data_IF_226862460332
#
_entry.id   IF_226862460332
#
_cell.length_a   1.000
_cell.length_b   1.000
_cell.length_c   1.000
_cell.angle_alpha   90.00
_cell.angle_beta   90.00
_cell.angle_gamma   90.00
#
_symmetry.space_group_name_H-M   'P 1'
#
loop_
_entity.id
_entity.type
_entity.pdbx_description
1 polymer ?
#
# COMPACT_ATOMS: atom_id res chain seq x y z
N UNK A 1 17.52 2.25 -55.15
CA UNK A 1 17.27 0.76 -54.51
C UNK A 1 18.47 0.42 -53.81
N UNK A 2 19.11 0.18 -52.63
CA UNK A 2 17.43 0.67 -51.26
C UNK A 2 18.28 1.52 -50.40
N UNK A 3 17.82 2.11 -49.74
CA UNK A 3 18.45 3.02 -48.48
C UNK A 3 18.29 2.35 -47.20
N UNK A 4 19.75 2.38 -46.75
CA UNK A 4 20.29 1.80 -45.83
C UNK A 4 19.52 2.15 -44.34
N UNK A 5 19.39 0.70 -43.84
CA UNK A 5 18.15 0.58 -42.70
C UNK A 5 18.90 0.72 -41.57
N UNK A 6 18.85 1.93 -40.98
CA UNK A 6 19.15 2.45 -39.28
C UNK A 6 18.44 1.25 -38.60
N UNK A 7 19.17 0.18 -38.75
CA UNK A 7 18.69 -0.36 -37.15
C UNK A 7 18.48 0.81 -35.76
N UNK A 8 17.30 0.89 -35.45
CA UNK A 8 16.83 1.89 -34.72
C UNK A 8 17.37 0.77 -33.16
N UNK A 9 18.15 1.30 -32.53
CA UNK A 9 18.57 0.96 -31.05
C UNK A 9 17.32 0.98 -30.05
N UNK A 10 16.60 0.16 -29.72
CA UNK A 10 15.48 0.04 -28.90
C UNK A 10 16.11 0.20 -27.36
N UNK A 11 15.42 1.84 -26.39
CA UNK A 11 16.44 2.24 -25.61
C UNK A 11 16.54 1.04 -24.68
N UNK A 12 17.72 1.07 -23.52
CA UNK A 12 18.20 -0.06 -22.36
C UNK A 12 16.62 -0.26 -21.48
N UNK A 13 16.55 -1.38 -21.40
CA UNK A 13 15.54 -1.90 -20.48
C UNK A 13 15.63 -1.59 -19.11
N UNK A 14 14.41 -1.34 -17.82
CA UNK A 14 14.48 -1.27 -16.84
C UNK A 14 16.08 -2.34 -16.02
N UNK A 15 15.94 -3.76 -16.41
CA UNK A 15 16.49 -5.24 -16.30
C UNK A 15 18.01 -4.57 -16.83
N UNK A 16 18.24 -4.06 -18.11
CA UNK A 16 19.65 -3.91 -18.33
C UNK A 16 20.28 -2.82 -17.97
N UNK A 17 19.09 -1.94 -17.05
CA UNK A 17 19.61 -0.36 -16.33
C UNK A 17 20.07 -1.02 -15.25
N UNK A 18 19.59 -2.14 -14.05
CA UNK A 18 19.70 -2.78 -13.21
C UNK A 18 20.96 -3.77 -13.19
N UNK A 19 21.62 -3.63 -14.31
CA UNK A 19 22.62 -4.48 -14.45
C UNK A 19 22.45 -6.10 -14.95
N UNK A 20 21.13 -6.40 -15.61
CA UNK A 20 21.31 -7.49 -16.40
C UNK A 20 21.11 -9.12 -15.33
N UNK A 21 21.16 -10.03 -15.70
CA UNK A 21 21.11 -11.47 -14.77
C UNK A 21 21.87 -11.47 -13.90
N UNK A 22 22.74 -11.28 -14.05
CA UNK A 22 23.89 -11.48 -12.51
C UNK A 22 23.30 -10.32 -11.75
N UNK A 23 22.63 -9.04 -11.97
CA UNK A 23 22.54 -8.72 -11.01
C UNK A 23 20.97 -8.78 -10.40
N UNK A 24 20.21 -9.08 -11.02
CA UNK A 24 18.78 -9.99 -10.55
C UNK A 24 19.40 -10.85 -9.93
N UNK A 25 20.05 -11.84 -10.35
CA UNK A 25 20.07 -13.14 -9.36
C UNK A 25 20.62 -12.97 -7.91
N UNK A 26 21.88 -11.86 -7.65
CA UNK A 26 22.31 -11.06 -7.29
C UNK A 26 20.88 -10.81 -5.80
N UNK A 27 20.60 -9.89 -6.62
CA UNK A 27 19.23 -9.00 -5.51
C UNK A 27 18.21 -10.03 -5.12
N UNK A 28 17.84 -11.47 -6.16
CA UNK A 28 16.95 -12.48 -5.21
C UNK A 28 17.59 -12.98 -4.56
N UNK A 29 18.94 -13.41 -4.50
CA UNK A 29 19.27 -14.08 -3.07
C UNK A 29 19.26 -13.44 -2.11
N UNK A 30 19.77 -11.85 -2.02
CA UNK A 30 20.01 -11.15 -0.83
C UNK A 30 18.48 -10.64 -0.51
N UNK A 31 17.63 -10.93 -1.11
CA UNK A 31 16.33 -9.85 -1.14
C UNK A 31 15.76 -11.82 0.08
N UNK A 32 15.64 -12.87 -0.75
CA UNK A 32 15.14 -14.05 -0.20
C UNK A 32 15.92 -14.32 1.00
N UNK A 33 17.18 -13.69 1.87
CA UNK A 33 17.94 -13.49 3.02
C UNK A 33 17.00 -13.31 3.78
N UNK A 34 16.69 -11.76 3.42
CA UNK A 34 16.50 -11.34 4.12
C UNK A 34 14.68 -11.36 4.79
N UNK A 35 13.78 -12.22 3.64
CA UNK A 35 12.50 -12.76 3.60
C UNK A 35 12.32 -14.13 4.75
N UNK A 36 13.55 -14.78 4.90
CA UNK A 36 13.75 -15.51 5.33
C UNK A 36 14.23 -15.17 7.05
N UNK A 37 15.16 -14.24 7.09
CA UNK A 37 15.24 -13.38 7.97
C UNK A 37 13.98 -12.80 8.86
N UNK A 38 13.16 -12.64 7.92
CA UNK A 38 12.61 -12.06 8.92
C UNK A 38 10.89 -12.79 9.75
N UNK A 39 10.99 -13.11 10.80
CA UNK A 39 9.96 -13.79 11.35
C UNK A 39 8.63 -14.09 11.21
N UNK A 40 8.12 -12.77 10.56
CA UNK A 40 6.60 -13.00 9.92
C UNK A 40 6.25 -12.91 8.72
N UNK A 41 7.16 -13.00 8.15
CA UNK A 41 7.49 -13.35 6.20
C UNK A 41 7.29 -14.22 6.61
N UNK A 42 8.68 -14.91 7.05
CA UNK A 42 9.20 -16.55 6.89
C UNK A 42 7.99 -17.53 6.92
N UNK A 43 7.16 -17.40 8.04
CA UNK A 43 6.13 -18.28 7.97
C UNK A 43 5.39 -18.89 6.96
N UNK A 44 5.17 -17.66 5.96
CA UNK A 44 4.39 -18.22 4.76
C UNK A 44 5.15 -18.57 3.84
N UNK A 45 6.66 -18.84 4.15
CA UNK A 45 7.20 -20.12 3.21
C UNK A 45 8.03 -21.42 3.77
N UNK A 46 7.26 -21.95 5.09
CA UNK A 46 7.02 -23.22 5.10
C UNK A 46 6.56 -24.01 4.40
N UNK A 47 7.80 -24.94 4.43
CA UNK A 47 7.09 -26.58 3.58
C UNK A 47 7.42 -25.44 1.89
N UNK A 48 8.09 -24.28 1.68
CA UNK A 48 8.50 -24.27 0.20
C UNK A 48 9.52 -24.47 -0.12
N UNK A 49 10.10 -25.41 -1.27
CA UNK A 49 11.16 -25.86 -1.77
C UNK A 49 11.57 -23.81 -2.23
N UNK A 50 13.07 -23.95 -1.33
CA UNK A 50 13.62 -22.19 -1.53
C UNK A 50 14.51 -22.02 -2.78
N UNK A 51 15.03 -23.33 -3.60
CA UNK A 51 15.85 -23.29 -4.47
C UNK A 51 15.25 -22.82 -5.69
N UNK A 52 13.66 -24.11 -5.79
CA UNK A 52 12.78 -23.56 -7.00
C UNK A 52 11.77 -22.16 -6.19
N UNK A 53 11.74 -21.89 -5.55
CA UNK A 53 10.98 -20.30 -5.63
C UNK A 53 11.66 -19.01 -5.72
N UNK A 54 13.27 -19.49 -5.14
CA UNK A 54 14.03 -18.44 -5.83
C UNK A 54 14.21 -18.23 -7.70
N UNK A 55 14.36 -19.27 -8.35
CA UNK A 55 14.24 -19.37 -9.50
C UNK A 55 13.13 -18.77 -10.23
N UNK A 56 12.17 -19.12 -9.91
CA UNK A 56 10.55 -18.39 -10.04
C UNK A 56 11.02 -17.27 -9.78
N UNK A 57 11.32 -16.77 -8.75
CA UNK A 57 11.41 -15.20 -8.52
C UNK A 57 12.36 -14.25 -9.17
N UNK A 58 13.43 -15.03 -10.08
CA UNK A 58 14.47 -14.22 -11.13
C UNK A 58 13.85 -14.56 -12.23
N UNK A 59 12.80 -15.15 -12.76
CA UNK A 59 12.51 -15.28 -14.03
C UNK A 59 11.09 -14.12 -13.74
N UNK A 60 10.29 -14.09 -12.74
CA UNK A 60 9.44 -13.06 -12.46
C UNK A 60 10.01 -11.58 -12.56
N UNK A 61 10.98 -11.02 -11.86
CA UNK A 61 12.05 -9.63 -11.24
C UNK A 61 12.41 -9.53 -13.16
N UNK A 62 12.27 -10.53 -13.88
CA UNK A 62 13.56 -10.54 -15.09
C UNK A 62 12.31 -10.30 -16.57
N UNK A 63 10.84 -10.71 -16.02
CA UNK A 63 9.84 -10.30 -17.00
C UNK A 63 9.52 -8.65 -16.78
N UNK A 64 9.28 -8.61 -15.03
CA UNK A 64 8.57 -7.38 -15.11
C UNK A 64 9.03 -6.11 -14.83
N UNK A 65 11.20 -6.09 -15.03
CA UNK A 65 12.18 -5.15 -15.58
C UNK A 65 12.11 -4.65 -16.81
N UNK A 66 11.45 -6.58 -17.61
CA UNK A 66 11.84 -5.54 -19.17
C UNK A 66 12.57 -6.95 -19.99
N UNK A 67 13.12 -7.51 -18.96
CA UNK A 67 14.03 -8.63 -19.50
C UNK A 67 14.02 -10.11 -20.03
N UNK A 68 12.66 -10.04 -19.97
CA UNK A 68 11.85 -11.09 -20.61
C UNK A 68 10.21 -11.04 -21.41
N UNK A 69 9.96 -11.46 -22.76
CA UNK A 69 8.78 -11.23 -23.54
C UNK A 69 7.80 -11.46 -22.96
N UNK A 70 7.72 -12.62 -21.63
CA UNK A 70 6.62 -13.10 -21.21
C UNK A 70 7.03 -13.65 -19.16
N UNK A 71 6.36 -14.05 -18.19
CA UNK A 71 6.57 -14.95 -17.28
C UNK A 71 5.27 -15.68 -17.23
N UNK A 72 5.95 -17.14 -17.17
CA UNK A 72 5.03 -18.33 -17.69
C UNK A 72 4.95 -19.17 -15.95
N UNK A 73 4.74 -18.30 -15.19
CA UNK A 73 4.77 -18.75 -13.87
C UNK A 73 3.13 -18.49 -13.56
N UNK A 74 2.42 -19.07 -12.21
CA UNK A 74 1.06 -18.61 -12.28
C UNK A 74 0.84 -17.42 -11.94
N UNK A 75 -0.80 -17.36 -12.50
CA UNK A 75 -1.09 -15.94 -12.17
C UNK A 75 -1.18 -15.42 -10.40
N UNK A 76 -0.70 -14.38 -10.24
CA UNK A 76 -0.33 -14.34 -9.06
C UNK A 76 -1.60 -14.28 -7.91
N UNK A 77 -2.83 -13.55 -8.43
CA UNK A 77 -4.31 -13.93 -7.50
C UNK A 77 -4.06 -15.29 -6.98
N UNK A 78 -4.11 -16.22 -7.72
CA UNK A 78 -4.09 -17.87 -7.58
C UNK A 78 -3.14 -18.46 -7.01
N UNK A 79 -1.79 -18.03 -6.91
CA UNK A 79 -0.76 -18.58 -6.43
C UNK A 79 -0.30 -17.59 -4.95
N UNK A 80 -1.24 -16.51 -4.58
CA UNK A 80 -1.01 -16.09 -3.29
C UNK A 80 -2.97 -16.90 -2.54
N UNK A 81 -3.77 -16.62 -3.46
CA UNK A 81 -5.01 -16.65 -2.80
C UNK A 81 -5.19 -17.56 -1.35
N UNK A 82 -4.17 -18.98 -1.76
CA UNK A 82 -4.18 -19.71 -0.85
C UNK A 82 -4.16 -19.12 0.99
N UNK A 83 -2.80 -18.40 0.64
CA UNK A 83 -2.25 -17.75 1.57
C UNK A 83 -3.44 -16.62 2.95
N UNK A 84 -3.79 -15.82 1.56
CA UNK A 84 -4.86 -14.82 1.85
C UNK A 84 -5.95 -15.39 2.58
N UNK A 85 -6.66 -16.81 1.99
CA UNK A 85 -7.86 -17.20 2.84
C UNK A 85 -7.20 -18.04 3.85
N UNK A 86 -6.06 -18.68 4.21
CA UNK A 86 -6.17 -19.85 5.37
C UNK A 86 -4.84 -18.73 6.02
N UNK A 87 -3.85 -17.98 5.46
CA UNK A 87 -2.80 -17.67 6.16
C UNK A 87 -3.01 -16.55 6.49
N UNK A 88 -3.99 -15.40 6.14
CA UNK A 88 -3.77 -14.38 6.74
C UNK A 88 -3.08 -12.98 6.13
N UNK A 89 -2.45 -13.87 4.50
CA UNK A 89 -1.71 -12.64 4.07
C UNK A 89 -2.57 -11.60 3.78
N UNK A 90 -1.59 -10.89 3.67
CA UNK A 90 -2.82 -9.11 3.28
C UNK A 90 -1.45 -7.65 2.76
N UNK A 91 -2.03 -7.06 2.46
CA UNK A 91 -1.49 -5.99 2.07
C UNK A 91 -0.05 -5.16 2.64
N UNK A 92 -0.02 -5.36 4.22
CA UNK A 92 0.96 -5.05 5.21
C UNK A 92 1.67 -6.42 4.63
N UNK A 93 1.52 -7.47 4.36
CA UNK A 93 2.11 -8.34 4.55
C UNK A 93 3.14 -7.87 2.77
N UNK A 94 2.60 -7.78 2.38
CA UNK A 94 3.33 -7.10 0.52
C UNK A 94 4.04 -5.63 0.82
N UNK A 95 3.63 -5.30 1.87
CA UNK A 95 4.23 -3.75 2.08
C UNK A 95 5.95 -4.17 2.98
N UNK A 96 5.60 -5.22 3.36
CA UNK A 96 7.62 -5.68 4.17
C UNK A 96 8.06 -6.73 2.81
N UNK A 97 7.16 -6.82 2.11
CA UNK A 97 7.95 -7.85 0.85
C UNK A 97 8.59 -6.62 0.46
N UNK A 98 8.01 -5.80 -0.46
CA UNK A 98 8.01 -4.52 -0.91
C UNK A 98 9.53 -3.63 -0.15
N UNK A 99 9.51 -3.42 0.98
CA UNK A 99 10.82 -2.77 1.78
C UNK A 99 12.10 -3.89 1.43
N UNK A 100 11.65 -5.04 1.68
CA UNK A 100 13.03 -6.10 2.07
C UNK A 100 13.56 -5.83 0.01
N UNK A 101 12.99 -5.77 -0.26
CA UNK A 101 13.20 -5.72 -1.97
C UNK A 101 13.76 -4.03 -2.50
N UNK A 102 13.57 -3.21 -1.39
CA UNK A 102 14.01 -1.80 -1.55
C UNK A 102 15.04 -1.84 -0.95
N UNK A 103 15.23 -2.61 0.29
CA UNK A 103 16.23 -2.44 0.84
C UNK A 103 17.55 -2.77 -0.09
N UNK A 104 17.06 -4.42 -0.13
CA UNK A 104 18.06 -5.20 -1.40
C UNK A 104 18.76 -4.62 -2.18
N UNK A 105 17.91 -3.49 -2.85
CA UNK A 105 18.03 -2.95 -4.27
C UNK A 105 19.23 -1.59 -3.45
N UNK A 106 19.44 -0.76 -2.40
CA UNK A 106 19.65 0.11 -1.58
C UNK A 106 21.33 -0.77 -1.72
N UNK A 107 21.24 -2.20 -1.08
CA UNK A 107 22.27 -2.56 -0.48
C UNK A 107 23.10 -2.56 -1.50
N UNK A 108 22.70 -3.17 -2.84
CA UNK A 108 23.84 -3.45 -4.01
C UNK A 108 23.87 -2.06 -5.23
N UNK A 109 23.92 -0.63 -4.26
CA UNK A 109 24.00 0.72 -4.58
C UNK A 109 23.31 1.20 -6.08
N UNK A 110 22.03 0.18 -6.16
CA UNK A 110 20.89 0.86 -7.50
C UNK A 110 21.46 2.19 -7.24
N UNK A 111 20.93 3.18 -8.37
CA UNK A 111 20.76 4.55 -8.20
C UNK A 111 19.09 4.50 -7.73
N UNK A 112 18.59 5.78 -7.08
CA UNK A 112 17.38 6.09 -6.32
C UNK A 112 16.34 6.11 -7.33
N UNK A 113 16.73 6.84 -8.55
CA UNK A 113 16.14 6.64 -9.82
C UNK A 113 15.37 5.40 -10.26
N UNK A 114 16.41 4.62 -10.35
CA UNK A 114 15.84 3.29 -10.84
C UNK A 114 15.36 2.47 -10.04
N UNK A 115 16.34 2.46 -8.66
CA UNK A 115 15.20 1.60 -7.53
C UNK A 115 13.82 2.08 -7.25
N UNK A 116 13.34 3.72 -7.58
CA UNK A 116 11.86 4.17 -7.57
C UNK A 116 11.09 3.74 -8.78
N UNK A 117 11.48 3.53 -9.63
CA UNK A 117 11.03 2.68 -10.70
C UNK A 117 10.96 1.46 -11.14
N UNK A 118 11.96 0.80 -10.46
CA UNK A 118 11.88 -0.96 -10.05
C UNK A 118 10.73 -0.77 -8.96
N UNK A 119 10.38 -0.10 -7.77
CA UNK A 119 9.57 -0.23 -6.72
C UNK A 119 7.93 0.27 -7.20
N UNK A 120 8.42 1.19 -8.62
CA UNK A 120 6.48 1.44 -9.18
C UNK A 120 6.28 0.24 -10.00
N UNK A 121 6.93 -0.29 -10.20
CA UNK A 121 6.67 -1.70 -11.20
C UNK A 121 5.89 -2.88 -10.69
N UNK A 122 6.81 -3.22 -9.02
CA UNK A 122 6.95 -4.12 -8.21
C UNK A 122 5.24 -3.80 -7.69
N UNK A 123 4.60 -2.52 -7.63
CA UNK A 123 3.39 -2.18 -7.17
C UNK A 123 2.07 -2.63 -7.72
N UNK A 124 2.75 -2.28 -9.30
CA UNK A 124 1.56 -3.20 -10.20
C UNK A 124 0.59 -4.42 -9.82
N UNK A 125 1.99 -5.45 -9.03
CA UNK A 125 1.10 -6.69 -8.76
C UNK A 125 0.43 -6.50 -7.62
N UNK A 126 0.45 -6.08 -6.94
CA UNK A 126 -0.64 -5.45 -5.38
C UNK A 126 -1.94 -6.13 -6.61
N UNK A 127 -2.71 -5.35 -6.92
CA UNK A 127 -4.12 -5.18 -7.65
C UNK A 127 -3.98 -6.58 -8.50
N UNK A 128 -3.12 -7.51 -8.64
CA UNK A 128 -3.06 -8.30 -9.17
C UNK A 128 -3.25 -9.84 -7.86
N UNK A 129 -2.49 -9.70 -7.09
CA UNK A 129 -2.37 -10.32 -5.72
C UNK A 129 -4.23 -10.49 -5.40
N UNK A 130 -4.18 -9.13 -4.23
CA UNK A 130 -5.74 -8.80 -3.69
C UNK A 130 -6.87 -8.29 -4.47
N UNK A 131 -6.91 -8.34 -5.67
CA UNK A 131 -7.96 -7.23 -6.16
C UNK A 131 -8.97 -9.02 -6.52
N UNK A 132 -10.24 -8.68 -6.50
CA UNK A 132 -11.08 -10.04 -6.14
C UNK A 132 -11.14 -10.42 -7.93
N UNK A 133 -10.91 -11.59 -7.95
CA UNK A 133 -10.91 -12.19 -9.00
C UNK A 133 -12.20 -12.02 -9.90
N UNK A 134 -12.68 -10.66 -10.81
CA UNK A 134 -13.10 -10.68 -11.72
C UNK A 134 -13.55 -11.85 -12.94
N UNK A 135 -13.93 -12.74 -12.73
CA UNK A 135 -14.44 -13.44 -13.56
C UNK A 135 -15.13 -12.80 -14.49
N UNK A 136 -14.85 -12.96 -15.78
CA UNK A 136 -15.24 -11.90 -17.39
C UNK A 136 -16.80 -12.57 -16.91
N UNK A 137 -18.05 -11.44 -16.64
CA UNK A 137 -18.97 -11.97 -16.92
C UNK A 137 -19.68 -12.11 -18.30
N UNK A 138 -19.90 -13.43 -18.77
CA UNK A 138 -20.45 -13.06 -20.68
C UNK A 138 -21.82 -12.68 -19.97
N UNK A 139 -22.76 -11.56 -20.72
CA UNK A 139 -23.80 -11.44 -20.43
C UNK A 139 -24.70 -12.78 -20.71
N UNK A 140 -25.68 -12.69 -20.31
CA UNK A 140 -27.12 -13.18 -20.75
C UNK A 140 -27.82 -12.59 -20.21
N UNK A 141 -28.43 -11.97 -21.27
CA UNK A 141 -29.90 -11.27 -21.04
C UNK A 141 -30.84 -12.04 -20.68
N UNK A 142 -31.95 -11.61 -19.10
CA UNK A 142 -33.45 -11.59 -19.31
C UNK A 142 -34.04 -10.91 -18.32
N UNK A 143 -34.74 -10.08 -18.65
CA UNK A 143 -35.55 -9.28 -17.54
C UNK A 143 -36.43 -9.65 -16.84
N UNK A 144 -36.73 -9.58 -15.53
CA UNK A 144 -37.81 -9.63 -15.06
C UNK A 144 -38.20 -8.66 -13.81
N UNK A 145 -39.13 -8.21 -13.50
CA UNK A 145 -39.32 -7.01 -12.10
C UNK A 145 -39.81 -7.17 -11.21
N UNK A 146 -39.80 -6.03 -10.00
CA UNK A 146 -40.34 -6.14 -8.84
C UNK A 146 -40.05 -6.38 -6.98
N UNK A 147 -39.77 -5.44 -6.53
CA UNK A 147 -40.43 -5.16 -5.30
C UNK A 147 -39.37 -5.34 -4.10
N UNK A 148 -39.16 -3.72 -3.54
CA UNK A 148 -39.46 -3.13 -2.27
C UNK A 148 -39.11 -4.12 -0.99
N UNK A 149 -37.73 -3.90 -0.38
CA UNK A 149 -38.21 -3.00 0.97
C UNK A 149 -36.91 -2.35 1.89
N UNK A 150 -36.78 -1.28 1.86
CA UNK A 150 -36.45 -0.16 3.33
C UNK A 150 -35.69 -0.47 4.04
N UNK A 151 -34.47 -0.10 3.88
CA UNK A 151 -33.53 -0.28 5.62
C UNK A 151 -32.16 0.73 5.02
N UNK A 152 -32.95 2.28 5.32
CA UNK A 152 -31.83 3.31 5.16
C UNK A 152 -31.32 3.30 6.98
N UNK A 153 -30.32 2.67 7.30
CA UNK A 153 -29.24 3.76 8.05
C UNK A 153 -27.61 3.47 8.20
N UNK A 154 -26.99 4.30 7.48
CA UNK A 154 -24.97 3.91 7.40
C UNK A 154 -24.91 4.90 7.57
N UNK A 155 -24.55 5.73 8.60
CA UNK A 155 -23.94 6.70 8.91
C UNK A 155 -22.43 6.95 7.82
N UNK A 156 -22.88 7.63 6.37
CA UNK A 156 -21.59 7.46 5.19
C UNK A 156 -20.70 9.01 5.77
N UNK A 157 -19.77 8.70 6.51
CA UNK A 157 -18.58 10.01 6.00
C UNK A 157 -18.27 9.74 5.15
N UNK A 158 -19.07 9.94 4.00
CA UNK A 158 -18.66 10.45 1.99
C UNK A 158 -19.10 12.07 2.37
N UNK A 159 -18.10 12.75 2.06
CA UNK A 159 -18.28 14.46 1.73
C UNK A 159 -19.60 14.33 0.57
N UNK A 160 -20.38 15.21 0.38
CA UNK A 160 -21.68 15.18 -0.53
C UNK A 160 -20.68 15.18 -1.82
N UNK A 161 -20.74 14.40 -2.49
CA UNK A 161 -20.08 14.20 -4.03
C UNK A 161 -21.27 15.34 -5.15
N UNK A 162 -21.76 15.91 -4.75
CA UNK A 162 -22.74 17.05 -5.60
C UNK A 162 -22.59 17.87 -5.53
N UNK A 163 -21.32 18.32 -6.19
CA UNK A 163 -21.21 20.02 -6.96
C UNK A 163 -19.56 19.51 -7.45
N UNK A 164 -19.80 19.43 -8.78
CA UNK A 164 -18.70 19.17 -9.96
C UNK A 164 -18.72 21.15 -9.66
N UNK A 165 -17.40 21.87 -9.50
CA UNK A 165 -16.82 23.02 -9.63
C UNK A 165 -15.58 22.88 -8.61
N UNK A 166 -15.10 24.03 -9.62
CA UNK A 166 -13.60 24.02 -9.60
C UNK A 166 -12.57 24.46 -8.80
N UNK A 167 -12.73 24.15 -7.34
CA UNK A 167 -12.11 24.97 -6.29
C UNK A 167 -11.12 23.66 -6.46
N UNK A 168 -9.81 23.65 -5.82
CA UNK A 168 -8.48 22.81 -5.21
C UNK A 168 -9.23 22.09 -3.78
N UNK A 169 -9.02 20.66 -3.78
CA UNK A 169 -9.38 20.26 -2.83
C UNK A 169 -8.31 20.27 -1.56
N UNK A 170 -8.54 20.15 -0.17
CA UNK A 170 -7.36 20.22 0.89
C UNK A 170 -6.34 19.41 0.62
N UNK A 171 -7.07 17.98 -0.55
CA UNK A 171 -5.64 17.34 -0.55
C UNK A 171 -4.67 18.37 -1.77
N UNK A 172 -5.52 19.05 -3.04
CA UNK A 172 -4.69 19.15 -3.56
C UNK A 172 -4.03 20.95 -2.86
N UNK A 173 -4.25 21.62 -2.02
CA UNK A 173 -3.98 22.54 -1.27
C UNK A 173 -2.96 22.44 -0.35
N UNK A 174 -2.59 20.64 0.14
CA UNK A 174 -1.70 20.00 0.67
C UNK A 174 -0.59 20.35 0.20
N UNK A 175 -0.29 19.97 -0.84
CA UNK A 175 0.57 19.50 -2.47
C UNK A 175 0.31 18.04 -2.87
N UNK A 176 -0.73 17.39 -2.53
CA UNK A 176 -0.75 16.51 -3.06
C UNK A 176 0.01 15.10 -2.53
N UNK A 177 -0.10 14.06 -3.94
CA UNK A 177 0.38 12.78 -3.31
C UNK A 177 1.89 12.85 -2.65
N UNK A 178 2.81 14.61 -3.48
CA UNK A 178 4.34 14.41 -2.80
C UNK A 178 4.45 14.53 -1.55
N UNK A 179 3.51 15.17 -1.14
CA UNK A 179 3.24 15.94 0.27
C UNK A 179 2.77 15.01 1.22
N UNK A 180 1.64 14.73 0.97
CA UNK A 180 1.64 13.08 1.56
C UNK A 180 2.56 11.86 1.80
N UNK A 181 3.35 11.44 0.95
CA UNK A 181 4.48 10.87 0.90
C UNK A 181 5.23 11.16 1.95
N UNK A 182 5.33 12.69 1.99
CA UNK A 182 6.54 12.80 2.49
C UNK A 182 6.31 13.12 3.87
N UNK A 183 4.72 13.45 4.34
CA UNK A 183 4.27 13.29 5.84
C UNK A 183 4.38 11.85 6.60
N UNK A 184 4.15 11.30 5.66
CA UNK A 184 3.81 9.66 6.24
C UNK A 184 4.94 8.79 6.87
N UNK A 185 6.05 9.53 6.19
CA UNK A 185 7.39 8.85 7.03
C UNK A 185 7.56 9.38 8.18
N UNK A 186 7.91 11.00 8.29
CA UNK A 186 7.99 11.74 9.33
C UNK A 186 7.04 11.05 10.68
N UNK A 187 5.78 11.00 10.33
CA UNK A 187 4.36 10.59 11.22
C UNK A 187 4.51 9.18 11.94
N UNK A 188 4.92 8.24 10.68
CA UNK A 188 5.26 6.80 11.45
C UNK A 188 6.15 6.73 11.82
N UNK A 189 7.53 7.70 12.18
CA UNK A 189 8.93 7.68 12.48
C UNK A 189 8.58 8.04 13.95
N UNK A 190 7.51 9.08 14.39
CA UNK A 190 7.02 9.56 15.82
C UNK A 190 5.97 8.67 15.96
N UNK A 191 5.05 7.97 15.83
CA UNK A 191 4.11 7.50 16.23
C UNK A 191 5.02 5.80 16.78
N UNK A 192 6.35 5.07 15.86
CA UNK A 192 7.38 4.24 16.37
C UNK A 192 8.20 4.80 17.94
N UNK A 193 8.44 5.92 17.88
CA UNK A 193 9.23 6.72 18.68
C UNK A 193 8.56 6.50 19.85
N UNK A 194 6.79 7.42 20.33
CA UNK A 194 6.56 7.43 21.14
C UNK A 194 5.96 5.82 22.13
N UNK A 195 6.59 5.87 23.01
CA UNK A 195 6.39 4.47 23.95
C UNK A 195 4.84 3.89 24.47
N UNK A 196 4.03 5.26 24.37
CA UNK A 196 2.70 4.86 24.67
C UNK A 196 1.87 4.98 23.76
N UNK A 197 1.70 4.78 22.89
CA UNK A 197 1.39 4.76 20.68
C UNK A 197 2.35 3.61 20.46
N UNK A 198 3.37 3.30 19.94
CA UNK A 198 4.07 2.22 19.30
C UNK A 198 3.29 1.16 19.97
N UNK A 199 3.03 0.35 20.85
CA UNK A 199 1.91 -0.41 20.96
C UNK A 199 0.84 -0.67 20.34
N UNK A 200 0.44 -0.14 20.09
CA UNK A 200 -1.16 0.08 19.28
C UNK A 200 -0.42 -0.32 17.84
N UNK A 201 0.30 0.87 17.31
CA UNK A 201 1.24 -0.16 16.04
C UNK A 201 1.86 -1.25 15.71
N UNK A 202 2.24 -2.15 17.06
CA UNK A 202 3.44 -3.26 17.39
C UNK A 202 4.26 -3.28 17.52
N UNK A 203 5.00 -3.40 18.72
CA UNK A 203 6.50 -3.45 18.97
C UNK A 203 6.70 -4.87 18.93
N UNK A 204 6.03 -5.43 18.59
CA UNK A 204 5.66 -7.04 18.01
C UNK A 204 5.30 -7.63 17.25
N UNK A 205 4.56 -6.65 16.20
CA UNK A 205 3.99 -7.18 15.29
C UNK A 205 4.01 -6.67 13.86
N UNK A 206 5.37 -6.73 13.63
CA UNK A 206 5.59 -7.11 11.84
C UNK A 206 4.36 -8.00 11.37
N UNK A 207 4.12 -7.55 10.25
CA UNK A 207 3.68 -6.13 9.79
C UNK A 207 2.76 -5.22 10.60
N UNK A 208 2.78 -4.21 10.70
CA UNK A 208 2.13 -3.30 11.09
C UNK A 208 0.70 -3.56 10.50
N UNK A 209 -0.58 -3.77 11.17
CA UNK A 209 -1.66 -4.76 10.39
C UNK A 209 -2.72 -3.44 9.43
N UNK A 210 -1.50 -1.98 9.34
CA UNK A 210 -1.84 -1.21 8.24
C UNK A 210 -0.45 -0.67 7.46
N UNK A 211 -0.80 -1.05 6.55
CA UNK A 211 0.82 -0.51 5.75
C UNK A 211 0.49 0.41 5.45
N UNK A 212 1.51 1.72 5.34
CA UNK A 212 1.99 3.04 4.84
C UNK A 212 1.07 3.35 3.81
N UNK A 213 0.59 2.70 2.92
CA UNK A 213 -0.37 2.95 1.92
C UNK A 213 -1.63 3.04 2.39
N UNK A 214 -2.11 2.19 2.74
CA UNK A 214 -3.71 2.24 3.85
C UNK A 214 -3.73 3.82 4.05
N UNK A 215 -3.04 3.99 4.53
CA UNK A 215 -2.76 5.52 5.98
C UNK A 215 -2.75 6.64 4.47
N UNK A 216 -1.82 6.30 3.74
CA UNK A 216 -1.86 7.36 2.96
C UNK A 216 -3.24 7.45 2.09
N UNK A 217 -4.31 6.37 1.57
CA UNK A 217 -5.29 6.45 0.58
C UNK A 217 -6.30 6.92 1.58
N UNK A 218 -6.17 6.66 3.22
CA UNK A 218 -7.10 7.39 4.01
C UNK A 218 -7.17 8.42 4.00
N UNK A 219 -5.97 9.08 4.18
CA UNK A 219 -5.63 10.42 4.22
C UNK A 219 -5.91 11.45 3.16
N UNK A 220 -5.55 10.57 1.56
CA UNK A 220 -6.25 11.19 0.45
C UNK A 220 -7.59 10.82 0.85
N UNK A 221 -8.08 9.72 0.85
CA UNK A 221 -9.82 10.25 1.22
C UNK A 221 -10.00 11.07 1.43
N UNK A 222 -9.76 11.15 3.01
CA UNK A 222 -10.13 12.24 4.20
C UNK A 222 -9.84 13.44 3.86
N UNK A 223 -9.08 13.74 2.91
CA UNK A 223 -8.33 15.24 2.47
C UNK A 223 -9.29 15.58 1.32
N UNK A 224 -9.99 14.31 0.34
CA UNK A 224 -10.68 14.72 -0.78
C UNK A 224 -9.95 14.52 -1.99
N UNK A 225 -8.83 14.02 -1.72
CA UNK A 225 -8.00 13.29 -3.04
C UNK A 225 -9.48 12.42 -3.78
N UNK A 226 -8.54 11.79 -4.76
CA UNK A 226 -9.44 11.14 -6.17
C UNK A 226 -9.48 9.62 -6.00
N UNK A 227 -8.94 9.15 -5.11
CA UNK A 227 -9.08 7.46 -4.42
C UNK A 227 -9.73 7.61 -3.38
N UNK A 228 -10.80 6.32 -3.67
CA UNK A 228 -11.63 6.09 -2.30
C UNK A 228 -10.80 5.13 -1.55
N UNK A 229 -11.42 5.49 0.08
CA UNK A 229 -11.03 4.44 0.74
C UNK A 229 -11.43 3.02 0.72
N UNK A 230 -11.15 2.28 0.79
CA UNK A 230 -11.03 0.73 0.59
C UNK A 230 -10.52 -0.03 2.08
N UNK A 231 -10.52 0.55 2.73
CA UNK A 231 -10.44 -0.41 4.35
C UNK A 231 -11.15 -0.15 4.76
N UNK A 232 -10.96 -1.16 6.02
CA UNK A 232 -12.51 -1.52 7.07
C UNK A 232 -12.51 -0.25 7.94
N UNK A 233 -14.22 -0.24 7.68
CA UNK A 233 -14.71 0.83 9.12
C UNK A 233 -13.70 1.15 9.50
N UNK A 234 -13.98 2.27 10.59
CA UNK A 234 -12.69 3.16 11.69
C UNK A 234 -13.62 2.59 12.66
N UNK A 235 -14.72 2.05 13.11
CA UNK A 235 -14.64 1.64 14.09
C UNK A 235 -14.63 0.37 14.70
N UNK A 236 -15.26 -0.82 13.59
CA UNK A 236 -14.74 -1.92 13.27
C UNK A 236 -13.47 -2.63 13.19
N UNK A 237 -12.47 -1.34 12.77
CA UNK A 237 -11.03 -1.60 12.66
C UNK A 237 -10.48 -1.83 13.85
N UNK A 238 -10.51 -0.44 15.08
CA UNK A 238 -10.25 -0.27 15.90
C UNK A 238 -10.88 -1.00 17.30
N UNK A 239 -12.15 -1.65 17.29
CA UNK A 239 -13.06 -2.27 18.12
C UNK A 239 -12.14 -3.46 18.96
N UNK A 240 -10.95 -3.57 18.31
CA UNK A 240 -10.15 -5.24 19.06
C UNK A 240 -9.15 -4.07 19.89
N UNK A 241 -8.36 -3.15 19.05
CA UNK A 241 -7.79 -2.01 20.32
C UNK A 241 -8.20 -1.87 21.57
N UNK A 242 -9.62 -1.15 20.98
CA UNK A 242 -10.58 -0.81 22.34
C UNK A 242 -10.89 -1.47 23.14
N UNK A 243 -11.43 -3.05 22.64
CA UNK A 243 -11.72 -3.65 23.99
C UNK A 243 -10.38 -4.59 24.44
N UNK A 244 -9.26 -5.03 23.92
CA UNK A 244 -8.77 -5.83 24.08
C UNK A 244 -6.80 -5.28 24.52
N UNK A 245 -6.77 -4.01 24.28
CA UNK A 245 -5.49 -2.82 24.64
C UNK A 245 -5.87 -1.82 25.17
N UNK A 246 -7.36 -1.64 25.00
CA UNK A 246 -7.58 0.18 26.56
C UNK A 246 -7.22 1.15 25.61
N UNK A 247 -7.31 1.26 24.01
CA UNK A 247 -7.49 2.10 22.74
C UNK A 247 -8.66 2.92 23.71
N UNK A 248 -7.89 4.74 23.59
CA UNK A 248 -9.00 5.10 23.57
C UNK A 248 -8.95 6.59 23.18
N UNK A 249 -9.36 7.78 24.01
CA UNK A 249 -9.67 9.11 23.46
C UNK A 249 -8.23 9.85 23.51
N UNK A 250 -7.78 10.13 24.72
CA UNK A 250 -6.71 10.21 25.04
C UNK A 250 -5.77 9.58 24.21
N UNK A 251 -5.51 8.26 23.87
CA UNK A 251 -4.32 8.08 23.36
C UNK A 251 -4.74 8.31 20.83
N UNK A 252 -6.12 8.63 20.86
CA UNK A 252 -6.42 9.31 19.61
C UNK A 252 -5.79 11.38 19.71
N UNK A 253 -5.84 11.66 20.70
CA UNK A 253 -5.50 12.92 20.86
C UNK A 253 -4.03 12.83 20.59
N UNK A 254 -3.17 12.08 20.74
CA UNK A 254 -2.20 11.38 20.92
C UNK A 254 -1.61 11.42 19.84
N UNK A 255 -1.83 10.60 18.97
CA UNK A 255 -1.63 10.40 17.20
C UNK A 255 -2.08 11.36 16.76
N UNK A 256 -3.42 12.38 16.97
CA UNK A 256 -3.65 13.52 16.27
C UNK A 256 -2.58 14.57 16.34
N UNK A 257 -2.09 14.91 17.47
CA UNK A 257 -0.54 15.57 17.60
C UNK A 257 0.84 15.23 17.18
N UNK A 258 0.91 14.06 16.89
CA UNK A 258 1.77 13.63 16.19
C UNK A 258 2.16 13.97 14.79
N UNK A 259 0.55 13.66 13.94
CA UNK A 259 0.29 14.05 12.71
C UNK A 259 1.08 15.95 13.03
N UNK A 260 -0.21 16.87 13.68
CA UNK A 260 -0.16 18.27 13.59
C UNK A 260 1.41 18.94 13.60
N UNK A 261 2.31 17.72 14.43
CA UNK A 261 3.91 18.29 14.72
C UNK A 261 4.52 17.95 13.29
N UNK A 262 3.74 16.76 12.56
CA UNK A 262 4.66 16.37 11.12
C UNK A 262 4.15 17.55 10.20
N UNK A 263 3.12 17.79 10.05
CA UNK A 263 2.71 19.10 9.46
C UNK A 263 3.07 20.54 9.52
N UNK A 264 3.56 20.56 10.78
CA UNK A 264 4.54 21.72 11.26
C UNK A 264 5.93 21.88 10.91
N UNK A 265 6.39 20.54 11.19
CA UNK A 265 7.71 20.54 10.55
C UNK A 265 8.08 20.19 8.97
N UNK A 266 7.08 20.22 8.15
CA UNK A 266 7.18 20.44 6.68
C UNK A 266 6.73 21.64 6.54
N UNK A 267 6.34 22.51 7.26
CA UNK A 267 6.21 24.08 7.12
C UNK A 267 4.50 24.44 6.59
N UNK A 268 3.65 23.34 6.81
CA UNK A 268 2.48 23.44 5.99
C UNK A 268 2.01 24.73 6.84
N UNK A 269 1.01 25.59 5.80
CA UNK A 269 0.73 26.68 6.60
C UNK A 269 -0.16 26.53 7.96
N UNK A 270 -0.71 27.58 8.68
CA UNK A 270 -1.40 27.68 10.35
C UNK A 270 -2.85 27.22 9.46
N UNK A 271 -3.20 27.50 8.58
CA UNK A 271 -4.87 27.55 8.34
C UNK A 271 -4.89 26.54 7.33
N UNK A 272 -3.97 25.64 6.95
CA UNK A 272 -4.20 24.05 6.56
C UNK A 272 -4.09 23.14 7.60
N UNK A 273 -3.20 23.53 7.96
CA UNK A 273 -2.89 22.55 9.58
C UNK A 273 -3.94 22.69 10.33
N UNK A 274 -5.08 23.63 10.43
CA UNK A 274 -6.20 23.95 11.64
C UNK A 274 -7.50 22.83 10.51
N UNK A 275 -7.23 23.33 9.31
CA UNK A 275 -8.49 22.52 8.37
C UNK A 275 -8.32 21.12 8.68
N UNK A 276 -6.51 20.66 8.36
CA UNK A 276 -6.45 19.14 8.15
C UNK A 276 -7.07 18.66 9.22
N UNK A 277 -6.52 19.12 10.77
CA UNK A 277 -6.71 18.44 12.12
C UNK A 277 -7.84 18.34 12.43
N UNK A 278 -8.96 19.93 12.15
CA UNK A 278 -10.44 19.21 12.01
C UNK A 278 -11.05 18.28 11.09
N UNK A 279 -10.77 17.98 10.09
CA UNK A 279 -10.73 17.03 9.30
C UNK A 279 -10.71 15.27 9.60
N UNK A 280 -9.25 15.53 10.59
CA UNK A 280 -8.66 14.50 11.60
C UNK A 280 -9.65 14.02 12.73
N UNK A 281 -10.24 15.27 13.17
CA UNK A 281 -11.35 15.24 14.61
C UNK A 281 -12.79 14.90 14.53
N UNK A 282 -13.24 14.71 13.10
CA UNK A 282 -14.39 14.39 12.44
C UNK A 282 -14.43 12.86 12.74
N UNK A 283 -13.15 11.94 12.45
CA UNK A 283 -12.48 10.68 12.77
C UNK A 283 -12.90 9.61 14.19
N UNK A 284 -12.62 10.41 15.30
CA UNK A 284 -12.81 10.17 16.69
C UNK A 284 -14.40 9.88 17.14
N UNK A 285 -15.31 10.34 16.77
CA UNK A 285 -16.66 9.69 17.12
C UNK A 285 -17.00 8.60 16.18
N UNK A 286 -16.93 8.12 15.04
CA UNK A 286 -16.45 7.33 14.24
C UNK A 286 -16.26 5.46 14.64
N UNK A 287 -14.87 6.32 15.98
CA UNK A 287 -14.31 5.18 16.47
C UNK A 287 -14.12 4.21 17.63
N UNK A 288 -15.14 5.58 18.33
CA UNK A 288 -15.50 5.64 19.75
C UNK A 288 -16.48 5.66 20.40
N UNK A 289 -17.82 6.28 19.39
CA UNK A 289 -19.05 6.44 19.45
C UNK A 289 -19.93 5.42 18.97
N UNK A 290 -19.59 4.50 18.41
CA UNK A 290 -20.40 2.92 18.72
C UNK A 290 -20.15 1.89 19.98
N UNK A 291 -20.59 2.26 20.97
CA UNK A 291 -20.15 1.39 21.90
C UNK A 291 -21.89 0.98 22.15
#
# INVERSE_FOLDING_TARGET
MAPDSTQAGTAPTLYDRLGGAAAVDAAVDIFYGKLMADAVIAPFFEGIDMKKQRRKQVAFMSYVFGGADGYQGRDLGIAHKRLILEKGLNEGHFDMVANHLAETLRSLNVPTDLLNEAMAVVETARPAIFGQSRRPSVPISRSAAASSRNHQRATSMAPDSTQAGTAPTLYDRLGGAAAVDAAVDIFYGKLMADAVIAPFFGLNASPLPFGPRSQVAFMSYVFGGADGYQGRDLGIAHKRLILEKGLNEGHFDMVANHLAETLRSLNVPTELLNEAMAVVATAKPAIFGAA
#
